data_IF_946385682113
#
_entry.id   IF_946385682113
#
_cell.length_a   1.000
_cell.length_b   1.000
_cell.length_c   1.000
_cell.angle_alpha   90.00
_cell.angle_beta   90.00
_cell.angle_gamma   90.00
#
_symmetry.space_group_name_H-M   'P 1'
#
loop_
_entity.id
_entity.type
_entity.pdbx_description
1 polymer ?
#
# COMPACT_ATOMS: atom_id res chain seq x y z
N UNK A 1 13.53 -27.02 6.15
CA UNK A 1 13.86 -26.05 5.30
C UNK A 1 13.40 -24.85 6.09
N UNK A 2 14.03 -23.72 6.43
CA UNK A 2 14.13 -22.52 6.97
C UNK A 2 13.48 -21.69 5.82
N UNK A 3 12.07 -21.46 6.29
CA UNK A 3 11.29 -20.12 5.29
C UNK A 3 12.25 -18.60 5.37
N UNK A 4 12.77 -18.64 4.73
CA UNK A 4 13.68 -17.02 4.29
C UNK A 4 12.56 -16.26 3.90
N UNK A 5 12.39 -15.20 4.91
CA UNK A 5 11.39 -13.87 4.19
C UNK A 5 12.42 -12.99 5.21
N UNK A 6 11.96 -11.55 4.72
CA UNK A 6 12.43 -10.63 5.15
C UNK A 6 12.50 -10.22 6.22
N UNK A 7 13.34 -10.73 7.23
CA UNK A 7 13.62 -10.43 8.91
C UNK A 7 13.16 -8.70 9.49
N UNK A 8 13.84 -7.99 8.61
CA UNK A 8 13.92 -6.87 8.97
C UNK A 8 12.35 -5.96 8.74
N UNK A 9 11.76 -6.19 7.48
CA UNK A 9 10.09 -5.83 6.89
C UNK A 9 9.43 -6.10 8.36
N UNK A 10 9.47 -7.67 8.66
CA UNK A 10 8.64 -7.69 9.78
C UNK A 10 8.90 -7.25 11.33
N UNK A 11 9.96 -6.87 11.63
CA UNK A 11 10.87 -6.12 12.75
C UNK A 11 10.22 -4.57 12.76
N UNK A 12 10.08 -4.24 11.47
CA UNK A 12 9.81 -3.10 11.45
C UNK A 12 8.31 -2.47 11.37
N UNK A 13 7.44 -3.52 10.38
CA UNK A 13 5.93 -3.32 11.39
C UNK A 13 6.03 -3.82 12.84
N UNK A 14 6.34 -5.40 13.44
CA UNK A 14 5.92 -5.11 14.77
C UNK A 14 6.36 -3.82 15.58
N UNK A 15 7.74 -3.44 15.58
CA UNK A 15 7.82 -1.62 16.24
C UNK A 15 6.61 -0.96 15.91
N UNK A 16 6.30 -0.47 14.45
CA UNK A 16 5.21 0.32 14.09
C UNK A 16 3.91 0.21 15.05
N UNK A 17 3.60 -1.10 15.39
CA UNK A 17 2.54 -2.00 16.23
C UNK A 17 2.67 -1.64 17.54
N UNK A 18 3.62 -1.69 18.31
CA UNK A 18 4.12 -1.35 19.17
C UNK A 18 3.95 -0.08 19.82
N UNK A 19 4.29 0.91 19.16
CA UNK A 19 4.40 2.51 19.05
C UNK A 19 2.85 2.71 18.75
N UNK A 20 2.22 2.04 18.38
CA UNK A 20 0.52 1.88 17.94
C UNK A 20 -0.05 1.83 19.35
N UNK A 21 0.14 0.59 20.21
CA UNK A 21 -0.52 0.53 20.95
C UNK A 21 -0.52 1.22 22.32
N UNK A 22 1.08 1.60 22.44
CA UNK A 22 1.29 2.49 23.55
C UNK A 22 0.57 3.80 23.27
N UNK A 23 0.59 4.05 21.87
CA UNK A 23 0.12 5.54 21.32
C UNK A 23 -1.50 5.16 22.03
N UNK A 24 -2.50 4.41 21.46
CA UNK A 24 -3.56 4.34 21.92
C UNK A 24 -3.93 4.16 23.01
N UNK A 25 -3.16 3.54 23.68
CA UNK A 25 -3.07 3.36 25.42
C UNK A 25 -3.13 4.28 25.80
N UNK A 26 -2.04 5.83 25.73
CA UNK A 26 -2.12 6.92 26.39
C UNK A 26 -3.13 7.57 26.14
N UNK A 27 -3.51 7.87 24.38
CA UNK A 27 -4.86 8.48 23.94
C UNK A 27 -6.14 8.08 24.94
N UNK A 28 -6.26 7.10 25.19
CA UNK A 28 -7.17 6.46 25.95
C UNK A 28 -7.37 6.40 27.25
N UNK A 29 -6.48 7.31 28.06
CA UNK A 29 -6.39 6.77 29.67
C UNK A 29 -7.52 7.96 30.10
N UNK A 30 -7.65 9.21 29.13
CA UNK A 30 -8.88 10.11 29.83
C UNK A 30 -9.89 9.94 28.68
N UNK A 31 -10.66 9.44 29.42
CA UNK A 31 -12.49 9.39 28.70
C UNK A 31 -13.08 10.37 29.28
N UNK A 32 -13.43 11.37 28.09
CA UNK A 32 -13.91 12.66 28.59
C UNK A 32 -15.61 11.95 29.61
N UNK A 33 -16.25 12.99 29.99
CA UNK A 33 -17.05 13.14 30.58
C UNK A 33 -18.49 13.30 29.65
N UNK A 34 -18.04 13.83 28.88
CA UNK A 34 -19.57 14.05 27.36
C UNK A 34 -19.28 12.73 27.13
N UNK A 35 -18.42 11.87 26.14
CA UNK A 35 -18.44 10.62 26.11
C UNK A 35 -19.23 9.60 26.94
N UNK A 36 -18.86 9.78 28.51
CA UNK A 36 -19.26 8.57 29.01
C UNK A 36 -20.79 9.03 29.33
N UNK A 37 -21.18 10.53 29.25
CA UNK A 37 -22.87 10.21 29.30
C UNK A 37 -23.37 9.93 28.10
N UNK A 38 -22.69 9.94 27.08
CA UNK A 38 -23.24 9.54 25.74
C UNK A 38 -23.58 8.45 25.83
N UNK A 39 -22.68 7.62 25.77
CA UNK A 39 -22.23 6.34 26.12
C UNK A 39 -22.95 5.42 27.23
N UNK A 40 -23.30 5.79 28.46
CA UNK A 40 -23.71 5.69 29.80
C UNK A 40 -25.33 5.71 28.96
N UNK A 41 -26.28 6.91 28.42
CA UNK A 41 -27.86 6.61 28.07
C UNK A 41 -27.77 5.50 26.66
N UNK A 42 -26.23 5.13 26.46
CA UNK A 42 -26.99 4.07 25.17
C UNK A 42 -26.46 2.34 26.10
N UNK A 43 -26.74 2.31 27.41
CA UNK A 43 -25.99 1.20 28.01
C UNK A 43 -24.86 0.91 27.73
N UNK A 44 -23.74 1.23 27.36
CA UNK A 44 -22.07 1.04 27.34
C UNK A 44 -21.55 1.69 28.21
N UNK A 45 -20.85 0.88 28.97
CA UNK A 45 -19.93 0.91 30.00
C UNK A 45 -18.46 1.21 28.97
N UNK A 46 -18.71 2.48 28.86
CA UNK A 46 -17.17 3.21 28.49
C UNK A 46 -15.77 2.76 29.64
N UNK A 47 -15.51 1.87 29.29
CA UNK A 47 -13.88 2.07 30.21
C UNK A 47 -12.84 1.93 29.07
N UNK A 48 -11.52 2.67 29.70
CA UNK A 48 -10.53 2.48 28.66
C UNK A 48 -9.84 1.04 28.57
N UNK A 49 -10.80 -0.15 29.44
CA UNK A 49 -10.45 -1.30 29.00
C UNK A 49 -11.03 -1.73 27.82
N UNK A 50 -12.25 -0.99 27.52
CA UNK A 50 -13.29 -1.48 26.29
C UNK A 50 -12.36 -0.83 24.95
N UNK A 51 -11.83 0.03 24.96
CA UNK A 51 -10.90 0.54 23.70
C UNK A 51 -9.72 -0.31 23.02
N UNK A 52 -9.20 -0.44 24.71
CA UNK A 52 -7.77 -1.42 24.16
C UNK A 52 -8.06 -2.85 24.28
N UNK A 53 -9.03 -3.18 24.64
CA UNK A 53 -9.65 -4.83 24.46
C UNK A 53 -10.14 -4.78 22.63
N UNK A 54 -10.82 -4.21 22.28
CA UNK A 54 -10.93 -4.23 20.89
C UNK A 54 -10.18 -3.85 20.07
N UNK A 55 -8.72 -3.15 20.21
CA UNK A 55 -7.78 -3.07 19.68
C UNK A 55 -6.78 -3.94 19.42
N UNK A 56 -6.85 -4.76 20.85
CA UNK A 56 -6.18 -6.14 20.94
C UNK A 56 -6.62 -7.29 20.14
N UNK A 57 -8.27 -7.22 19.99
CA UNK A 57 -8.73 -7.80 19.26
C UNK A 57 -8.55 -7.55 17.53
N UNK A 58 -8.54 -6.54 17.33
CA UNK A 58 -8.60 -6.19 15.93
C UNK A 58 -7.24 -6.48 15.57
N UNK A 59 -6.32 -6.26 16.27
CA UNK A 59 -4.39 -6.46 16.40
C UNK A 59 -4.60 -7.86 16.05
N UNK A 60 -5.39 -8.86 16.95
CA UNK A 60 -5.15 -10.29 16.70
C UNK A 60 -5.70 -10.81 15.39
N UNK A 61 -6.88 -10.47 14.80
CA UNK A 61 -7.40 -10.28 13.21
C UNK A 61 -6.49 -10.31 12.62
N UNK A 62 -5.82 -8.88 12.69
CA UNK A 62 -5.15 -8.53 11.76
C UNK A 62 -3.56 -9.45 11.37
N UNK A 63 -3.05 -10.10 12.68
CA UNK A 63 -1.89 -10.78 12.77
C UNK A 63 -2.27 -12.15 12.14
N UNK A 64 -3.35 -12.62 12.46
CA UNK A 64 -4.46 -13.89 11.70
C UNK A 64 -4.82 -13.68 9.83
N UNK A 65 -4.86 -12.77 9.91
CA UNK A 65 -5.07 -12.34 8.17
C UNK A 65 -3.73 -11.81 7.41
N UNK A 66 -2.95 -11.34 8.76
CA UNK A 66 -1.14 -11.44 8.09
C UNK A 66 -0.93 -13.11 7.77
N UNK A 67 -0.57 -13.69 8.61
CA UNK A 67 -0.53 -14.67 8.55
C UNK A 67 -1.08 -15.82 7.30
N UNK A 68 -2.12 -15.54 7.14
CA UNK A 68 -3.27 -16.12 6.15
C UNK A 68 -2.81 -15.82 4.92
N UNK A 69 -2.54 -14.38 4.81
CA UNK A 69 -2.13 -13.95 2.98
C UNK A 69 -0.50 -14.61 3.39
N UNK A 70 0.47 -14.36 3.86
CA UNK A 70 2.03 -14.95 4.15
C UNK A 70 1.57 -16.63 3.45
N UNK A 71 0.53 -17.18 3.60
CA UNK A 71 0.62 -19.25 3.27
C UNK A 71 -0.22 -18.99 2.16
N UNK A 72 -1.01 -18.02 1.59
CA UNK A 72 -2.04 -18.35 0.89
C UNK A 72 -0.84 -18.11 -0.57
N UNK A 73 -0.77 -19.36 -1.71
CA UNK A 73 0.14 -18.68 -2.62
C UNK A 73 -0.45 -17.98 -4.07
N UNK A 74 0.87 -17.21 -4.00
CA UNK A 74 0.68 -16.07 -5.06
C UNK A 74 -0.32 -16.47 -6.17
N UNK A 75 -0.26 -17.90 -6.94
CA UNK A 75 -0.90 -18.10 -7.85
C UNK A 75 -2.50 -17.91 -8.06
N UNK A 76 -3.00 -17.72 -6.58
CA UNK A 76 -4.30 -18.13 -6.55
C UNK A 76 -4.60 -16.47 -5.90
N UNK A 77 -3.82 -15.81 -5.51
CA UNK A 77 -4.14 -14.52 -5.28
C UNK A 77 -4.06 -13.66 -6.74
N UNK A 78 -3.43 -14.13 -7.55
CA UNK A 78 -3.55 -13.48 -9.32
C UNK A 78 -4.68 -13.73 -9.66
N UNK A 79 -5.03 -15.04 -9.77
CA UNK A 79 -6.65 -15.64 -10.09
C UNK A 79 -8.05 -14.99 -9.95
N UNK A 80 -7.53 -14.47 -8.12
CA UNK A 80 -8.91 -13.68 -7.55
C UNK A 80 -9.18 -12.52 -7.31
N UNK A 81 -8.09 -11.84 -8.15
CA UNK A 81 -7.67 -10.42 -8.40
C UNK A 81 -9.22 -9.72 -8.90
N UNK A 82 -9.34 -10.18 -9.98
CA UNK A 82 -10.95 -9.35 -10.78
C UNK A 82 -12.23 -10.13 -9.62
N UNK A 83 -12.33 -11.17 -8.77
CA UNK A 83 -13.39 -11.54 -8.04
C UNK A 83 -13.36 -10.82 -6.92
N UNK A 84 -12.15 -10.52 -6.23
CA UNK A 84 -11.80 -9.74 -5.01
C UNK A 84 -12.48 -8.12 -5.14
N UNK A 85 -11.48 -7.70 -6.29
CA UNK A 85 -12.41 -6.13 -6.74
C UNK A 85 -13.56 -6.07 -7.03
N UNK A 86 -14.38 -6.95 -7.81
CA UNK A 86 -15.85 -7.08 -7.89
C UNK A 86 -16.51 -6.84 -6.34
N UNK A 87 -16.22 -7.86 -5.53
CA UNK A 87 -16.58 -8.10 -4.34
C UNK A 87 -16.53 -6.99 -3.51
N UNK A 88 -15.11 -5.93 -3.51
CA UNK A 88 -15.33 -4.71 -2.65
C UNK A 88 -15.69 -3.88 -3.34
N UNK A 89 -16.27 -3.51 -4.38
CA UNK A 89 -16.94 -2.99 -4.99
C UNK A 89 -18.63 -3.12 -4.77
N UNK A 90 -19.07 -4.52 -4.50
CA UNK A 90 -20.23 -5.19 -4.02
C UNK A 90 -20.43 -4.65 -2.17
N UNK A 91 -19.22 -4.59 -1.54
CA UNK A 91 -19.21 -4.13 -0.21
C UNK A 91 -19.27 -2.95 0.08
N UNK A 92 -18.70 -1.66 -0.88
CA UNK A 92 -18.77 -0.34 -0.96
C UNK A 92 -20.11 -0.21 -1.25
N UNK A 93 -21.13 -0.86 -1.67
CA UNK A 93 -21.88 -0.25 -2.81
C UNK A 93 -23.36 -0.74 -1.52
N UNK A 94 -22.93 -1.52 -0.78
CA UNK A 94 -23.52 -2.28 0.49
C UNK A 94 -24.09 -1.35 1.85
N UNK A 95 -22.61 -0.09 1.54
CA UNK A 95 -23.16 1.05 2.49
C UNK A 95 -24.35 1.56 2.34
N UNK A 96 -24.98 2.24 0.94
CA UNK A 96 -26.29 2.52 1.21
C UNK A 96 -27.86 2.16 1.27
N UNK A 97 -27.25 0.61 1.56
CA UNK A 97 -28.22 -0.61 2.08
C UNK A 97 -28.47 -0.24 4.08
N UNK A 98 -29.19 -0.89 4.14
CA UNK A 98 -29.89 -1.17 5.97
C UNK A 98 -28.47 -1.08 6.52
N UNK A 99 -27.35 -1.77 5.60
CA UNK A 99 -25.98 -2.29 6.68
C UNK A 99 -25.55 -1.34 6.65
N UNK A 100 -25.72 -0.07 6.28
CA UNK A 100 -24.93 1.27 6.39
C UNK A 100 -25.00 2.02 7.13
N UNK A 101 -24.16 2.46 8.14
CA UNK A 101 -23.51 3.64 9.74
C UNK A 101 -23.27 4.80 9.17
N UNK A 102 -24.20 5.95 9.25
CA UNK A 102 -23.84 7.27 9.41
C UNK A 102 -22.74 7.81 10.76
N UNK A 103 -21.68 7.97 10.42
CA UNK A 103 -20.77 8.70 11.53
C UNK A 103 -19.88 9.80 10.93
N UNK A 104 -20.29 10.69 11.87
CA UNK A 104 -19.51 12.20 11.11
C UNK A 104 -20.08 12.91 10.35
N UNK A 105 -21.63 12.39 10.28
CA UNK A 105 -22.15 13.22 8.47
C UNK A 105 -22.18 12.89 7.59
N UNK A 106 -21.17 11.05 7.40
CA UNK A 106 -21.02 10.47 6.15
C UNK A 106 -21.40 8.73 6.80
N UNK A 107 -21.58 8.59 5.99
CA UNK A 107 -22.07 7.01 5.65
C UNK A 107 -21.11 5.71 4.82
N UNK A 108 -20.26 5.73 5.87
CA UNK A 108 -18.93 5.14 5.35
C UNK A 108 -18.74 3.73 5.75
N UNK A 109 -19.25 3.55 6.57
CA UNK A 109 -19.14 2.42 7.92
C UNK A 109 -20.17 1.25 7.57
N UNK A 110 -19.89 -0.07 7.14
CA UNK A 110 -21.02 -1.40 7.64
C UNK A 110 -20.52 -1.82 8.72
N UNK A 111 -21.75 -2.36 9.46
CA UNK A 111 -22.23 -2.53 11.00
C UNK A 111 -21.83 -4.47 10.59
N UNK A 112 -20.49 -4.90 10.79
CA UNK A 112 -20.08 -6.02 11.46
C UNK A 112 -20.03 -6.57 12.62
N UNK A 113 -20.65 -7.21 13.31
CA UNK A 113 -20.40 -7.17 14.85
C UNK A 113 -19.49 -8.23 15.37
N UNK A 114 -18.96 -7.78 15.81
CA UNK A 114 -18.87 -6.53 17.26
C UNK A 114 -18.21 -5.56 16.80
N UNK A 115 -17.78 -5.24 15.71
CA UNK A 115 -17.17 -4.15 15.22
C UNK A 115 -17.96 -3.56 13.99
N UNK A 116 -17.23 -2.45 13.27
CA UNK A 116 -17.56 -1.75 12.01
C UNK A 116 -16.09 -1.66 11.05
N UNK A 117 -17.04 -1.69 9.64
CA UNK A 117 -15.85 -2.31 8.76
C UNK A 117 -16.05 -1.12 7.84
N UNK A 118 -14.94 -0.54 7.21
CA UNK A 118 -14.83 0.47 6.36
C UNK A 118 -14.46 -0.23 4.78
N UNK A 119 -15.15 -0.22 3.79
CA UNK A 119 -14.70 -1.15 2.79
C UNK A 119 -13.97 -0.21 1.72
N UNK A 120 -14.03 0.97 2.04
CA UNK A 120 -12.65 1.67 1.57
C UNK A 120 -11.43 1.59 1.49
N UNK A 121 -11.20 1.06 2.57
CA UNK A 121 -9.87 -0.07 3.01
C UNK A 121 -9.69 -1.44 2.03
N UNK A 122 -10.71 -1.88 2.06
CA UNK A 122 -10.76 -3.20 1.40
C UNK A 122 -10.38 -3.05 -0.20
N UNK A 123 -11.09 -1.69 -1.06
CA UNK A 123 -11.46 -1.38 -2.13
C UNK A 123 -9.64 -1.17 -2.51
N UNK A 124 -9.08 -0.45 -1.34
CA UNK A 124 -7.44 0.47 -1.80
C UNK A 124 -6.34 -1.16 -1.82
N UNK A 125 -6.92 -2.13 -1.48
CA UNK A 125 -6.02 -3.25 -1.56
C UNK A 125 -6.40 -4.32 -2.29
N UNK A 126 -7.73 -4.40 -2.74
CA UNK A 126 -8.18 -5.36 -4.37
C UNK A 126 -7.98 -4.49 -5.45
N UNK A 127 -7.92 -2.58 -5.69
CA UNK A 127 -7.35 -2.15 -6.80
C UNK A 127 -5.40 -2.35 -6.82
N UNK A 128 -5.18 -2.47 -5.77
CA UNK A 128 -3.61 -3.16 -6.21
C UNK A 128 -3.62 -4.58 -6.68
N UNK A 129 -4.22 -5.49 -6.20
CA UNK A 129 -4.19 -6.82 -6.71
C UNK A 129 -4.47 -6.99 -7.93
N UNK A 130 -5.64 -6.27 -8.13
CA UNK A 130 -6.03 -5.92 -9.92
C UNK A 130 -5.30 -5.28 -10.45
N UNK A 131 -4.72 -4.15 -10.18
CA UNK A 131 -3.51 -3.27 -11.47
C UNK A 131 -2.11 -4.14 -11.49
N UNK A 132 -2.17 -4.88 -10.31
CA UNK A 132 -0.77 -5.75 -10.39
C UNK A 132 -1.47 -6.66 -11.28
N UNK A 133 -2.46 -7.55 -11.73
CA UNK A 133 -2.71 -8.27 -12.37
C UNK A 133 -2.50 -7.96 -13.91
N UNK A 134 -3.53 -6.74 -14.08
CA UNK A 134 -3.53 -6.19 -15.13
C UNK A 134 -2.38 -6.02 -15.81
N UNK A 135 -1.25 -5.48 -15.22
CA UNK A 135 0.12 -4.83 -15.58
C UNK A 135 0.91 -6.06 -16.00
N UNK A 136 0.51 -7.40 -15.20
CA UNK A 136 1.30 -8.27 -15.31
C UNK A 136 0.97 -8.64 -16.73
N UNK A 137 -0.02 -8.80 -17.67
CA UNK A 137 -0.37 -9.45 -18.58
C UNK A 137 0.30 -9.14 -19.79
N UNK A 138 0.49 -10.32 -20.64
CA UNK A 138 1.03 -9.88 -22.14
C UNK A 138 1.12 -8.99 -22.88
N UNK A 139 -0.67 -8.75 -22.60
CA UNK A 139 -1.63 -7.73 -23.59
C UNK A 139 -1.47 -6.19 -23.20
N UNK A 140 -0.82 -6.17 -22.00
CA UNK A 140 -0.41 -4.80 -21.44
C UNK A 140 0.44 -4.02 -22.16
N UNK A 141 0.49 -3.05 -23.18
CA UNK A 141 1.64 -2.43 -24.06
C UNK A 141 1.31 -0.88 -23.33
N UNK A 142 1.99 -0.47 -22.55
CA UNK A 142 2.51 1.27 -22.28
C UNK A 142 2.29 2.28 -23.44
N UNK A 143 2.09 2.01 -24.41
CA UNK A 143 2.11 2.44 -25.53
C UNK A 143 0.83 2.96 -25.88
N UNK A 144 -0.34 2.22 -25.81
CA UNK A 144 -1.74 1.59 -26.29
C UNK A 144 -2.35 2.13 -25.37
N UNK A 145 -3.22 3.45 -25.12
CA UNK A 145 -4.17 4.38 -24.61
C UNK A 145 -5.15 3.51 -23.89
N UNK A 146 -5.77 2.76 -24.44
CA UNK A 146 -6.54 1.28 -23.61
C UNK A 146 -5.99 0.99 -22.67
N UNK A 147 -4.40 0.35 -22.58
CA UNK A 147 -3.62 0.12 -21.33
C UNK A 147 -3.75 1.55 -20.49
N UNK A 148 -3.92 2.79 -20.17
CA UNK A 148 -4.14 3.46 -19.84
C UNK A 148 -6.09 3.82 -19.61
N UNK A 149 -6.93 3.61 -20.62
CA UNK A 149 -8.13 3.60 -20.17
C UNK A 149 -8.68 2.67 -18.92
N UNK A 150 -8.37 1.47 -19.40
CA UNK A 150 -8.95 0.88 -18.58
C UNK A 150 -8.89 0.46 -17.06
N UNK A 151 -7.78 0.63 -16.70
CA UNK A 151 -7.62 1.09 -14.90
C UNK A 151 -8.27 2.24 -14.45
N UNK A 152 -8.50 3.47 -15.51
CA UNK A 152 -8.54 4.79 -15.26
C UNK A 152 -10.33 4.64 -14.89
N UNK A 153 -11.10 4.01 -15.79
CA UNK A 153 -12.60 3.59 -15.74
C UNK A 153 -12.74 3.31 -14.49
N UNK A 154 -12.21 1.92 -14.47
CA UNK A 154 -11.88 1.17 -13.07
C UNK A 154 -12.35 2.12 -11.64
N UNK A 155 -11.36 2.51 -11.81
CA UNK A 155 -11.00 3.81 -10.64
C UNK A 155 -11.62 4.80 -10.47
N UNK A 156 -12.42 5.02 -11.77
CA UNK A 156 -13.40 6.23 -12.04
C UNK A 156 -14.86 5.74 -11.54
N UNK A 157 -15.16 4.41 -11.68
CA UNK A 157 -16.50 3.64 -11.13
C UNK A 157 -16.04 4.15 -9.41
N UNK A 158 -15.35 3.65 -8.96
CA UNK A 158 -15.10 3.30 -7.21
C UNK A 158 -15.10 4.81 -6.95
N UNK A 159 -14.35 6.05 -7.33
CA UNK A 159 -14.54 7.73 -7.64
C UNK A 159 -16.10 8.01 -7.04
N UNK A 160 -17.02 7.50 -8.27
CA UNK A 160 -18.02 7.87 -8.51
C UNK A 160 -18.74 7.51 -6.76
N UNK A 161 -18.58 6.22 -6.35
CA UNK A 161 -19.22 5.80 -5.49
C UNK A 161 -18.76 6.55 -4.23
N UNK A 162 -17.57 6.85 -4.22
CA UNK A 162 -16.61 7.86 -2.95
C UNK A 162 -17.16 9.21 -3.15
N UNK A 163 -17.48 10.08 -3.83
CA UNK A 163 -18.04 11.03 -4.12
C UNK A 163 -19.57 11.11 -3.35
N UNK A 164 -20.41 9.77 -3.63
CA UNK A 164 -21.85 9.76 -3.44
C UNK A 164 -21.90 9.60 -1.56
N UNK A 165 -20.50 8.83 -1.00
CA UNK A 165 -20.53 8.56 0.48
C UNK A 165 -19.46 9.96 1.19
N UNK A 166 -19.41 11.01 0.65
CA UNK A 166 -18.42 12.54 0.96
C UNK A 166 -17.67 11.15 1.31
N UNK A 167 -16.69 10.81 0.76
CA UNK A 167 -15.29 10.06 1.51
C UNK A 167 -14.48 10.34 0.38
N UNK A 168 -13.37 11.57 0.62
CA UNK A 168 -12.54 12.36 -0.25
C UNK A 168 -11.12 11.84 0.13
N UNK A 169 -11.29 11.16 1.55
CA UNK A 169 -9.93 10.52 1.53
C UNK A 169 -9.21 9.60 1.03
N UNK A 170 -10.56 8.14 1.08
CA UNK A 170 -10.65 7.63 -0.06
C UNK A 170 -10.33 7.56 -0.97
N UNK A 171 -11.21 8.67 -1.79
CA UNK A 171 -10.96 9.53 -3.61
C UNK A 171 -9.93 9.26 -3.65
N UNK A 172 -8.99 10.11 -2.91
CA UNK A 172 -7.68 10.78 -3.06
C UNK A 172 -6.68 9.79 -2.91
N UNK A 173 -6.83 8.87 -1.75
CA UNK A 173 -5.84 7.77 -1.98
C UNK A 173 -6.02 6.94 -2.78
N UNK A 174 -6.89 6.50 -3.40
CA UNK A 174 -7.40 5.63 -4.33
C UNK A 174 -6.58 6.17 -5.92
N UNK A 175 -7.02 7.16 -6.09
CA UNK A 175 -6.44 8.03 -7.21
C UNK A 175 -5.33 7.98 -7.67
N UNK A 176 -4.52 8.92 -6.21
CA UNK A 176 -2.97 8.60 -6.30
C UNK A 176 -2.25 7.50 -6.23
N UNK A 177 -2.28 5.93 -5.75
CA UNK A 177 -2.56 4.79 -5.50
C UNK A 177 -2.32 4.62 -7.06
N UNK A 178 -3.55 4.77 -7.97
CA UNK A 178 -3.99 4.30 -9.16
C UNK A 178 -3.06 4.89 -10.50
N UNK A 179 -2.83 6.06 -9.94
CA UNK A 179 -1.58 6.86 -10.79
C UNK A 179 -0.08 6.86 -10.68
N UNK A 180 0.36 6.59 -9.31
CA UNK A 180 1.25 5.83 -9.15
C UNK A 180 2.13 4.44 -9.58
N UNK A 181 0.97 3.64 -9.77
CA UNK A 181 1.02 1.75 -9.73
C UNK A 181 1.21 2.09 -11.50
N UNK A 182 0.64 3.10 -12.00
CA UNK A 182 0.74 3.57 -13.96
C UNK A 182 1.66 3.84 -13.89
N UNK A 183 2.26 4.98 -13.69
CA UNK A 183 3.52 5.75 -13.42
C UNK A 183 4.12 4.56 -13.52
N UNK A 184 4.84 3.71 -12.51
CA UNK A 184 5.45 2.52 -12.39
C UNK A 184 5.57 2.21 -13.68
N UNK A 185 4.39 1.41 -14.12
CA UNK A 185 4.51 0.55 -14.90
C UNK A 185 4.97 1.16 -16.38
N UNK A 186 5.58 2.13 -16.76
CA UNK A 186 5.94 3.16 -17.85
C UNK A 186 5.00 3.73 -18.80
N UNK A 187 3.60 3.84 -18.48
CA UNK A 187 2.67 4.31 -19.40
C UNK A 187 3.08 6.00 -19.70
N UNK A 188 2.96 6.35 -20.62
CA UNK A 188 3.31 7.56 -21.40
C UNK A 188 3.01 8.83 -20.67
N UNK A 189 3.68 9.00 -20.01
CA UNK A 189 3.25 10.60 -19.27
C UNK A 189 2.08 11.52 -19.85
N UNK A 190 2.54 11.64 -20.87
CA UNK A 190 0.96 12.56 -21.66
C UNK A 190 -0.27 12.15 -21.48
N UNK A 191 -0.71 10.43 -21.05
CA UNK A 191 -2.02 10.64 -20.69
C UNK A 191 -2.15 10.63 -19.16
N UNK A 192 -1.03 10.68 -18.05
CA UNK A 192 -1.56 11.17 -16.91
C UNK A 192 -1.50 12.38 -16.64
N UNK A 193 -0.74 13.69 -17.58
CA UNK A 193 -1.01 14.96 -18.26
C UNK A 193 -2.63 15.21 -17.89
N UNK A 194 -2.38 14.45 -19.63
CA UNK A 194 -4.24 14.80 -20.09
C UNK A 194 -5.12 14.47 -19.11
N UNK A 195 -5.26 13.50 -17.98
CA UNK A 195 -6.15 12.69 -17.38
C UNK A 195 -6.01 14.33 -15.97
N UNK A 196 -5.11 14.62 -15.79
CA UNK A 196 -4.82 15.93 -14.65
C UNK A 196 -5.58 17.06 -15.26
N UNK A 197 -5.39 17.17 -16.73
CA UNK A 197 -5.86 18.73 -17.25
C UNK A 197 -7.57 18.32 -17.25
N UNK A 198 -8.22 16.62 -17.03
CA UNK A 198 -9.27 16.78 -17.71
C UNK A 198 -10.20 16.58 -15.89
N UNK A 199 -9.05 16.49 -15.35
CA UNK A 199 -9.67 16.48 -13.66
C UNK A 199 -9.40 17.69 -12.83
N UNK A 200 -9.18 18.94 -13.63
CA UNK A 200 -9.29 20.18 -12.79
C UNK A 200 -10.44 20.53 -12.36
N UNK A 201 -11.83 20.39 -13.86
CA UNK A 201 -12.69 21.23 -13.43
C UNK A 201 -13.41 20.41 -12.90
N UNK A 202 -13.89 19.26 -12.43
CA UNK A 202 -13.99 18.76 -11.89
C UNK A 202 -13.57 19.24 -10.42
N UNK A 203 -12.05 19.35 -9.68
CA UNK A 203 -12.01 19.42 -8.53
C UNK A 203 -12.88 20.82 -8.35
N UNK A 204 -12.55 21.46 -9.11
CA UNK A 204 -13.21 23.18 -9.21
C UNK A 204 -14.35 23.22 -8.68
N UNK A 205 -15.05 22.41 -9.31
CA UNK A 205 -16.94 21.97 -9.26
C UNK A 205 -17.02 21.45 -8.21
N UNK A 206 -16.11 20.51 -7.47
CA UNK A 206 -16.25 19.94 -6.39
C UNK A 206 -15.80 20.45 -4.92
N UNK A 207 -14.93 21.83 -4.80
CA UNK A 207 -14.15 22.26 -4.26
C UNK A 207 -14.87 23.83 -4.04
N UNK A 208 -16.01 24.20 -4.97
CA UNK A 208 -16.60 25.12 -4.95
C UNK A 208 -18.28 24.88 -4.12
N UNK A 209 -18.57 23.58 -3.59
CA UNK A 209 -19.63 23.64 -2.99
C UNK A 209 -19.48 24.11 -0.89
N UNK A 210 -20.21 24.81 -0.70
CA UNK A 210 -20.05 25.87 0.61
C UNK A 210 -19.35 25.05 1.90
N UNK A 211 -19.77 24.17 1.39
CA UNK A 211 -19.43 23.18 3.00
C UNK A 211 -18.21 23.03 2.97
N UNK A 212 -17.30 22.47 1.52
CA UNK A 212 -15.93 21.92 0.84
C UNK A 212 -15.26 23.00 0.96
N UNK A 213 -15.73 24.20 0.64
CA UNK A 213 -14.80 25.51 0.31
C UNK A 213 -14.74 26.17 1.94
N UNK A 214 -15.33 25.66 2.72
CA UNK A 214 -15.17 26.29 4.15
C UNK A 214 -13.91 25.35 4.26
N UNK A 215 -13.95 24.06 4.45
CA UNK A 215 -12.82 23.22 4.81
C UNK A 215 -11.24 23.53 4.00
N UNK A 216 -11.36 23.86 2.84
CA UNK A 216 -10.16 24.46 2.22
C UNK A 216 -9.97 25.96 3.09
N UNK A 217 -10.36 26.53 2.96
CA UNK A 217 -10.32 28.37 3.76
C UNK A 217 -10.23 27.67 5.30
N UNK A 218 -10.52 27.14 5.95
CA UNK A 218 -10.00 26.63 6.83
C UNK A 218 -8.12 25.60 7.30
N UNK A 219 -8.58 25.29 6.11
CA UNK A 219 -7.37 24.86 5.78
C UNK A 219 -6.13 26.00 5.67
N UNK A 220 -6.10 27.10 5.04
CA UNK A 220 -5.27 28.07 4.45
C UNK A 220 -5.28 28.97 5.45
N UNK A 221 -6.39 28.96 6.48
CA UNK A 221 -6.21 30.11 7.64
C UNK A 221 -6.37 29.50 8.51
N UNK A 222 -6.47 28.55 9.75
CA UNK A 222 -6.97 28.06 10.94
C UNK A 222 -6.97 28.98 11.91
N UNK A 223 -6.13 29.92 11.86
CA UNK A 223 -6.23 30.75 12.97
C UNK A 223 -7.18 31.72 12.78
N UNK A 224 -8.37 31.51 12.05
CA UNK A 224 -9.21 32.91 11.66
C UNK A 224 -10.48 32.25 12.67
N UNK A 225 -10.98 31.02 13.25
CA UNK A 225 -11.72 30.60 13.31
C UNK A 225 -11.44 29.22 14.34
N UNK A 226 -10.38 29.58 15.12
CA UNK A 226 -9.42 28.71 16.03
C UNK A 226 -10.33 27.65 16.95
N UNK A 227 -11.73 28.02 17.54
CA UNK A 227 -12.48 27.29 18.20
C UNK A 227 -13.70 26.97 17.15
N UNK A 228 -14.21 26.88 16.21
CA UNK A 228 -14.56 26.33 15.00
C UNK A 228 -14.22 25.29 14.04
N UNK A 229 -14.47 25.69 12.96
CA UNK A 229 -13.90 24.95 11.95
C UNK A 229 -12.35 24.37 12.05
N UNK A 230 -11.33 25.83 12.58
CA UNK A 230 -10.22 25.17 12.60
C UNK A 230 -9.38 24.43 13.76
N UNK A 231 -10.54 24.28 14.73
CA UNK A 231 -10.19 23.99 16.04
C UNK A 231 -8.94 22.00 16.04
N UNK A 232 -9.36 21.34 14.93
CA UNK A 232 -8.75 20.56 15.00
C UNK A 232 -7.48 20.31 14.70
N UNK A 233 -6.98 21.38 13.76
CA UNK A 233 -5.80 22.09 13.16
C UNK A 233 -5.15 22.77 13.88
N UNK A 234 -5.43 23.48 14.62
CA UNK A 234 -4.83 24.44 15.57
C UNK A 234 -4.79 23.70 16.75
N UNK A 235 -5.12 22.59 17.37
CA UNK A 235 -4.93 22.00 18.88
C UNK A 235 -3.62 20.84 17.85
N UNK A 236 -3.74 20.39 17.04
CA UNK A 236 -2.93 19.99 16.11
C UNK A 236 -1.32 20.42 16.72
N UNK A 237 -1.03 21.57 16.26
CA UNK A 237 -0.38 22.82 15.85
C UNK A 237 0.04 22.72 17.22
N UNK A 238 -0.38 22.97 18.21
CA UNK A 238 -0.20 23.29 19.87
C UNK A 238 0.55 21.89 20.29
N UNK A 239 -0.01 20.69 19.57
CA UNK A 239 0.73 19.74 19.98
C UNK A 239 1.91 19.36 20.03
N UNK A 240 2.33 19.52 18.52
CA UNK A 240 3.75 19.72 17.93
C UNK A 240 4.12 20.68 18.61
N UNK A 241 3.75 21.90 18.89
CA UNK A 241 4.56 22.75 19.27
C UNK A 241 5.05 22.37 20.53
N UNK A 242 4.14 22.00 21.70
CA UNK A 242 4.21 21.94 23.13
C UNK A 242 5.05 20.67 22.96
N UNK A 243 5.42 19.68 22.20
CA UNK A 243 6.23 18.54 22.19
C UNK A 243 7.76 19.30 22.72
N UNK A 244 8.25 20.10 22.24
CA UNK A 244 9.80 20.44 21.69
C UNK A 244 10.28 19.19 21.05
N UNK A 245 11.69 19.07 21.44
CA UNK A 245 12.57 18.28 20.41
C UNK A 245 12.32 16.89 21.35
N UNK A 246 12.49 16.73 22.86
CA UNK A 246 12.14 15.42 23.92
C UNK A 246 10.54 15.39 24.00
N UNK A 247 10.01 16.02 24.18
CA UNK A 247 8.64 15.62 24.57
C UNK A 247 8.07 16.19 25.86
N UNK A 248 6.90 15.94 26.02
CA UNK A 248 6.58 16.26 27.36
C UNK A 248 6.57 14.69 28.32
N UNK A 249 7.00 13.96 27.67
CA UNK A 249 6.52 12.71 28.59
C UNK A 249 5.29 12.04 28.31
N UNK A 250 5.68 10.27 27.68
CA UNK A 250 4.48 9.73 27.47
C UNK A 250 3.57 9.24 28.52
N UNK A 251 2.23 9.87 28.51
CA UNK A 251 1.39 10.16 29.18
C UNK A 251 1.12 11.20 29.60
N UNK A 252 1.60 12.40 29.73
CA UNK A 252 1.69 13.69 30.42
C UNK A 252 1.00 14.97 29.31
N UNK A 253 0.88 14.07 27.61
CA UNK A 253 0.08 15.17 27.08
C UNK A 253 -0.83 15.69 27.34
N UNK A 254 -1.19 17.13 27.21
CA UNK A 254 -2.27 18.19 27.56
C UNK A 254 -3.49 17.09 26.61
N UNK A 255 -3.13 17.56 25.22
CA UNK A 255 -4.26 17.99 23.95
C UNK A 255 -5.28 16.33 23.75
N UNK A 256 -4.87 15.76 24.56
CA UNK A 256 -5.56 14.65 25.16
C UNK A 256 -6.47 14.39 25.88
N UNK A 257 -6.68 15.29 27.00
CA UNK A 257 -7.64 16.26 28.01
C UNK A 257 -8.88 16.41 27.31
N UNK A 258 -9.36 16.47 26.13
CA UNK A 258 -10.24 16.78 25.27
C UNK A 258 -10.05 17.79 24.68
N UNK A 259 -8.77 18.26 24.04
CA UNK A 259 -8.40 19.42 23.32
C UNK A 259 -8.62 19.18 22.24
N UNK A 260 -8.25 17.63 21.86
CA UNK A 260 -8.02 17.49 20.45
C UNK A 260 -9.26 16.35 19.93
N UNK A 261 -10.28 16.53 19.36
CA UNK A 261 -11.28 15.49 18.76
C UNK A 261 -10.45 14.32 18.28
N UNK A 262 -11.05 13.26 17.99
CA UNK A 262 -10.55 12.12 17.20
C UNK A 262 -8.96 12.04 17.08
N UNK A 263 -8.02 12.41 18.55
CA UNK A 263 -6.96 12.13 18.67
C UNK A 263 -6.75 10.75 18.60
N UNK A 264 -7.27 9.97 18.69
CA UNK A 264 -6.82 8.02 18.95
C UNK A 264 -6.74 7.80 17.73
N UNK A 265 -7.50 8.01 16.33
CA UNK A 265 -8.00 7.61 14.73
C UNK A 265 -6.82 9.21 14.31
N UNK A 266 -7.35 9.84 13.64
CA UNK A 266 -6.69 10.91 12.52
C UNK A 266 -5.28 11.53 12.55
N UNK A 267 -5.74 11.92 14.17
CA UNK A 267 -4.41 13.24 15.10
C UNK A 267 -3.95 12.54 15.47
N UNK A 268 -3.30 10.82 15.69
CA UNK A 268 -2.77 10.00 16.65
C UNK A 268 -0.53 10.61 17.10
N UNK A 269 -0.47 11.31 15.18
CA UNK A 269 0.95 11.78 15.25
C UNK A 269 0.80 12.58 16.12
N UNK A 270 0.17 13.99 15.91
CA UNK A 270 0.48 14.92 16.86
C UNK A 270 0.56 14.68 18.27
N UNK A 271 -0.25 13.35 18.94
CA UNK A 271 -0.18 13.08 19.99
C UNK A 271 1.36 12.57 20.50
N UNK A 272 1.70 11.58 19.17
CA UNK A 272 3.26 11.04 19.71
C UNK A 272 3.99 12.40 19.68
N UNK A 273 4.08 13.11 18.38
CA UNK A 273 4.51 14.53 18.40
C UNK A 273 5.14 15.14 20.03
N UNK A 274 3.56 15.30 20.54
CA UNK A 274 3.43 16.20 21.94
C UNK A 274 4.29 14.96 23.31
N UNK A 275 3.70 14.09 23.16
CA UNK A 275 4.67 13.19 24.22
C UNK A 275 6.05 12.92 23.57
N UNK A 276 6.56 12.29 22.70
CA UNK A 276 7.62 11.84 22.50
C UNK A 276 8.83 13.24 21.58
N UNK A 277 8.04 14.03 21.37
CA UNK A 277 8.62 15.24 20.76
C UNK A 277 9.03 14.99 19.20
N UNK A 278 10.22 16.26 19.10
CA UNK A 278 9.83 16.05 17.40
C UNK A 278 11.07 14.78 17.46
N UNK A 279 12.11 14.05 17.99
CA UNK A 279 12.73 12.80 18.05
C UNK A 279 11.56 11.41 18.10
N UNK A 280 10.90 11.72 18.63
CA UNK A 280 9.67 10.39 18.53
C UNK A 280 8.93 10.68 17.17
N UNK A 281 8.38 11.76 16.83
CA UNK A 281 7.62 11.70 15.54
C UNK A 281 8.91 11.47 14.39
N UNK A 282 10.17 11.94 14.55
CA UNK A 282 10.87 11.62 13.64
C UNK A 282 11.27 9.89 13.20
N UNK A 283 11.16 9.30 13.98
CA UNK A 283 11.85 8.03 14.36
C UNK A 283 10.52 7.09 13.64
N UNK A 284 9.23 7.62 13.98
CA UNK A 284 8.08 7.23 13.80
C UNK A 284 7.88 7.20 12.00
N UNK A 285 8.16 8.84 11.10
CA UNK A 285 8.13 9.38 9.66
C UNK A 285 9.82 8.16 9.56
N UNK A 286 10.73 8.23 10.44
CA UNK A 286 12.26 6.93 9.36
C UNK A 286 11.81 5.53 9.75
N UNK A 287 10.97 5.00 10.29
CA UNK A 287 10.36 3.66 10.35
C UNK A 287 9.34 3.12 8.97
N UNK A 288 8.20 4.68 8.55
CA UNK A 288 7.67 4.32 7.56
C UNK A 288 8.48 4.60 6.25
N UNK A 289 9.66 5.36 6.16
CA UNK A 289 10.76 5.59 5.09
C UNK A 289 11.38 4.65 4.87
N UNK A 290 11.92 3.85 5.89
CA UNK A 290 12.70 2.32 6.19
C UNK A 290 11.61 1.08 5.36
N UNK A 291 10.32 1.34 5.72
CA UNK A 291 9.20 0.43 5.47
C UNK A 291 9.15 0.16 4.12
N UNK A 292 9.22 1.36 3.69
CA UNK A 292 9.04 1.76 2.20
C UNK A 292 10.01 1.38 1.46
N UNK A 293 11.01 1.65 1.55
CA UNK A 293 12.42 0.99 1.38
C UNK A 293 12.47 -0.25 1.08
N UNK A 294 12.28 -0.51 2.11
CA UNK A 294 12.47 -2.11 2.00
C UNK A 294 11.38 -2.91 0.96
N UNK A 295 10.21 -2.15 1.33
CA UNK A 295 9.13 -3.01 0.28
C UNK A 295 9.03 -2.89 -0.99
N UNK A 296 9.94 -1.34 -1.67
CA UNK A 296 10.60 -1.03 -3.05
C UNK A 296 11.63 -2.31 -3.37
N UNK A 297 12.95 -2.70 -2.17
CA UNK A 297 13.43 -3.45 -2.50
C UNK A 297 13.57 -4.76 -2.86
N UNK A 298 12.07 -5.34 -1.79
CA UNK A 298 11.40 -6.40 -2.61
C UNK A 298 10.89 -6.64 -3.88
N UNK A 299 10.01 -6.15 -3.88
CA UNK A 299 9.87 -5.57 -5.67
C UNK A 299 10.73 -5.82 -6.56
N UNK A 300 11.89 -4.75 -6.74
CA UNK A 300 13.30 -4.96 -7.42
C UNK A 300 13.33 -6.65 -7.56
N UNK A 301 13.65 -7.35 -6.53
CA UNK A 301 13.99 -8.64 -6.41
C UNK A 301 13.25 -9.41 -6.93
N UNK A 302 11.72 -9.26 -7.51
CA UNK A 302 11.09 -10.21 -7.61
C UNK A 302 10.58 -10.33 -9.19
N UNK A 303 10.88 -11.93 -9.24
CA UNK A 303 11.43 -12.02 -11.14
C UNK A 303 10.29 -12.16 -11.83
N UNK A 304 9.06 -12.52 -11.00
CA UNK A 304 7.63 -12.15 -11.38
C UNK A 304 7.02 -11.28 -11.92
N UNK A 305 6.41 -10.28 -12.52
CA UNK A 305 6.04 -9.00 -13.44
C UNK A 305 4.94 -8.88 -11.99
N UNK A 306 3.81 -9.85 -11.54
CA UNK A 306 2.92 -9.60 -10.83
C UNK A 306 3.37 -9.48 -9.72
N UNK A 307 4.97 -10.35 -9.21
CA UNK A 307 5.33 -9.75 -7.62
C UNK A 307 5.21 -8.69 -7.69
N UNK A 308 6.57 -8.38 -8.70
CA UNK A 308 6.98 -7.00 -8.75
C UNK A 308 5.85 -5.73 -8.88
N UNK A 309 4.81 -5.87 -9.54
CA UNK A 309 4.04 -4.76 -9.12
C UNK A 309 3.21 -4.83 -8.08
N UNK A 310 2.73 -6.20 -7.57
CA UNK A 310 2.32 -6.32 -6.17
C UNK A 310 3.02 -5.51 -4.80
N UNK A 311 3.93 -6.29 -4.72
CA UNK A 311 5.09 -5.73 -3.69
C UNK A 311 4.88 -4.40 -4.02
N UNK A 312 5.01 -3.82 -5.05
CA UNK A 312 5.60 -2.25 -5.17
C UNK A 312 4.05 -1.38 -4.51
N UNK A 313 3.02 -1.92 -5.27
CA UNK A 313 1.76 -1.50 -5.45
C UNK A 313 1.14 -1.20 -3.67
N UNK A 314 1.87 -2.71 -2.55
CA UNK A 314 1.19 -2.76 -1.49
C UNK A 314 2.14 -1.73 -0.61
N UNK A 315 3.54 -1.74 -1.31
CA UNK A 315 4.54 -0.27 -0.13
C UNK A 315 3.84 1.00 -0.40
N UNK A 316 3.41 1.62 -1.53
CA UNK A 316 2.83 2.52 -2.02
C UNK A 316 1.72 3.25 -1.50
N UNK A 317 0.58 1.67 -1.32
CA UNK A 317 -0.38 2.43 -0.45
C UNK A 317 -0.38 2.21 0.70
N UNK A 318 0.67 1.86 1.90
CA UNK A 318 0.74 2.36 3.07
C UNK A 318 1.63 3.77 3.35
N UNK A 319 2.82 3.89 2.18
CA UNK A 319 3.36 4.90 2.16
C UNK A 319 2.35 6.12 1.88
N UNK A 320 1.48 6.44 0.81
CA UNK A 320 0.90 7.04 0.62
C UNK A 320 -0.21 7.78 2.17
N UNK A 321 -0.68 6.41 2.42
CA UNK A 321 -1.72 6.77 3.64
C UNK A 321 -0.98 7.39 4.85
N UNK A 322 0.21 7.28 4.83
CA UNK A 322 1.19 7.40 6.44
C UNK A 322 1.64 8.61 5.58
N UNK A 323 1.84 9.12 4.57
CA UNK A 323 2.01 10.79 4.16
C UNK A 323 0.84 11.83 4.74
N UNK A 324 -0.25 10.92 4.03
CA UNK A 324 -1.46 11.87 3.97
C UNK A 324 -1.92 11.92 5.68
N UNK A 325 -2.02 11.12 6.43
CA UNK A 325 -1.79 11.29 7.63
C UNK A 325 -0.53 12.37 8.10
N UNK A 326 0.62 12.83 8.42
CA UNK A 326 1.29 13.73 8.45
C UNK A 326 1.39 14.74 8.09
N UNK A 327 0.79 15.12 6.56
CA UNK A 327 0.52 16.04 5.78
C UNK A 327 -0.20 16.68 6.33
N UNK A 328 -1.55 16.07 6.67
CA UNK A 328 -2.85 16.47 7.61
C UNK A 328 -2.50 17.23 8.97
N UNK A 329 -1.60 16.30 9.82
CA UNK A 329 -1.20 17.07 11.08
C UNK A 329 -0.21 17.68 11.13
N UNK A 330 0.48 17.91 10.01
CA UNK A 330 1.87 19.05 10.04
C UNK A 330 0.79 20.53 8.89
N UNK A 331 -0.46 20.09 8.73
CA UNK A 331 -1.22 21.59 8.34
C UNK A 331 -0.86 21.72 6.74
N UNK A 332 0.11 20.70 6.18
CA UNK A 332 0.32 20.53 4.49
C UNK A 332 -0.77 20.11 3.51
N UNK A 333 -1.84 19.43 3.89
CA UNK A 333 -3.16 18.84 3.45
C UNK A 333 -4.03 19.23 4.59
N UNK A 334 -5.43 19.57 3.81
CA UNK A 334 -6.68 19.53 4.55
C UNK A 334 -7.21 18.50 5.47
N UNK A 335 -7.73 18.90 6.53
CA UNK A 335 -8.20 17.97 7.56
C UNK A 335 -8.82 16.88 6.74
N UNK A 336 -8.90 15.52 6.73
CA UNK A 336 -9.38 14.21 6.71
C UNK A 336 -9.11 12.75 7.18
N UNK A 337 -10.12 12.67 7.57
CA UNK A 337 -9.67 11.11 8.64
C UNK A 337 -9.42 10.36 7.62
N UNK A 338 -7.86 9.94 8.01
CA UNK A 338 -7.22 8.97 7.48
C UNK A 338 -6.16 8.38 8.52
N UNK A 339 -6.47 6.99 9.03
CA UNK A 339 -5.70 6.90 9.95
C UNK A 339 -4.06 6.28 9.28
N UNK A 340 -3.32 6.87 10.73
CA UNK A 340 -2.06 6.24 10.03
C UNK A 340 -1.96 5.05 10.49
N UNK A 341 -1.68 3.97 9.45
CA UNK A 341 -1.51 2.60 9.16
C UNK A 341 -0.72 2.33 10.37
N UNK A 342 -1.09 1.27 10.88
CA UNK A 342 -0.25 -0.12 12.30
C UNK A 342 -0.40 1.33 13.64
N UNK A 343 -0.51 2.37 13.51
CA UNK A 343 -0.64 2.89 14.86
C UNK A 343 -1.91 3.45 15.58
N UNK A 344 -2.52 3.92 14.39
CA UNK A 344 -3.52 4.68 14.88
C UNK A 344 -5.04 3.33 14.99
N UNK A 345 -5.76 4.26 15.98
CA UNK A 345 -7.28 3.10 16.31
C UNK A 345 -8.00 3.16 15.02
N UNK A 346 -8.17 2.06 14.61
CA UNK A 346 -8.76 2.05 12.82
C UNK A 346 -9.27 0.52 12.83
N UNK A 347 -10.19 -0.26 13.34
CA UNK A 347 -10.13 -1.68 13.05
C UNK A 347 -10.04 -2.46 11.55
N UNK A 348 -10.55 -1.52 10.44
CA UNK A 348 -10.52 -1.83 8.98
C UNK A 348 -8.72 -1.74 8.62
N UNK A 349 -8.90 -0.40 9.00
CA UNK A 349 -7.00 0.03 8.51
C UNK A 349 -6.16 -1.04 9.32
N UNK A 350 -6.10 -1.09 9.90
CA UNK A 350 -4.95 -2.19 10.71
C UNK A 350 -5.41 -3.53 9.83
N UNK A 351 -6.64 -4.34 9.97
CA UNK A 351 -6.48 -5.63 9.14
C UNK A 351 -6.10 -5.84 7.64
N UNK A 352 -6.29 -4.53 7.08
CA UNK A 352 -6.04 -4.28 5.53
C UNK A 352 -4.49 -4.03 5.37
N UNK A 353 -3.91 -3.23 6.13
CA UNK A 353 -2.73 -2.80 6.14
C UNK A 353 -1.79 -4.30 6.64
N UNK A 354 -1.58 -5.00 8.05
CA UNK A 354 -1.72 -6.04 8.20
C UNK A 354 -1.22 -7.36 7.02
N UNK A 355 -2.46 -7.44 6.14
CA UNK A 355 -3.06 -8.21 5.33
C UNK A 355 -2.12 -8.15 4.14
N UNK A 356 -1.46 -6.80 3.73
CA UNK A 356 -0.90 -6.23 2.81
C UNK A 356 0.71 -6.37 3.43
N UNK A 357 1.39 -6.48 4.35
CA UNK A 357 2.13 -7.06 5.07
C UNK A 357 2.73 -8.39 5.24
N UNK A 358 1.43 -9.44 4.86
CA UNK A 358 1.56 -10.76 4.69
C UNK A 358 1.57 -10.77 3.52
N UNK A 359 0.94 -10.35 2.03
CA UNK A 359 1.14 -10.17 0.88
C UNK A 359 2.38 -10.34 0.82
N UNK A 360 3.35 -9.07 1.76
CA UNK A 360 4.60 -8.21 0.70
C UNK A 360 5.27 -9.36 1.36
N UNK A 361 5.06 -9.88 2.60
CA UNK A 361 6.43 -11.41 3.37
C UNK A 361 5.93 -12.29 2.48
N UNK A 362 5.26 -12.99 1.90
CA UNK A 362 4.71 -13.31 1.08
C UNK A 362 5.84 -13.89 -0.69
N UNK A 363 5.99 -12.33 -1.20
CA UNK A 363 6.65 -12.33 -2.44
C UNK A 363 7.73 -12.18 -1.75
N UNK A 364 8.23 -11.33 -0.79
CA UNK A 364 9.88 -11.65 -0.45
C UNK A 364 10.00 -13.30 -0.18
N UNK A 365 9.68 -13.81 0.36
CA UNK A 365 9.46 -15.59 0.53
C UNK A 365 9.93 -16.09 -0.97
N UNK A 366 9.13 -15.54 -2.07
CA UNK A 366 9.11 -16.59 -3.26
C UNK A 366 10.33 -16.31 -3.96
N UNK A 367 10.79 -15.06 -3.65
CA UNK A 367 11.90 -14.78 -4.53
C UNK A 367 13.56 -15.14 -3.98
N UNK A 368 13.61 -15.35 -2.38
CA UNK A 368 14.41 -16.07 -1.55
C UNK A 368 14.86 -17.54 -1.83
N UNK A 369 13.74 -17.97 -2.26
CA UNK A 369 13.43 -19.71 -2.55
C UNK A 369 13.73 -19.30 -3.85
N UNK A 370 13.68 -18.60 -4.60
CA UNK A 370 13.98 -19.05 -6.00
C UNK A 370 15.70 -18.53 -6.26
N UNK A 371 16.70 -17.93 -5.46
CA UNK A 371 17.55 -17.41 -5.66
C UNK A 371 18.44 -18.39 -4.90
N UNK A 372 17.82 -19.47 -3.53
CA UNK A 372 18.39 -20.69 -3.30
C UNK A 372 18.70 -21.85 -4.10
N UNK A 373 17.41 -22.33 -4.89
CA UNK A 373 17.81 -22.93 -5.90
C UNK A 373 18.35 -22.54 -7.07
N UNK A 374 18.33 -21.43 -7.57
CA UNK A 374 19.50 -21.26 -8.75
C UNK A 374 20.88 -21.44 -7.92
N UNK A 375 20.98 -20.87 -6.70
CA UNK A 375 22.34 -21.13 -6.05
C UNK A 375 22.64 -22.75 -5.85
N UNK A 376 22.09 -23.58 -5.49
CA UNK A 376 21.96 -25.41 -5.21
C UNK A 376 22.11 -25.99 -6.20
N UNK A 377 21.47 -25.27 -8.10
CA UNK A 377 21.65 -25.88 -8.95
C UNK A 377 23.15 -25.31 -9.64
N UNK A 378 23.26 -24.12 -9.39
CA UNK A 378 24.87 -23.50 -9.50
C UNK A 378 25.93 -24.57 -9.00
N UNK A 379 26.03 -24.90 -7.84
CA UNK A 379 26.82 -25.45 -6.77
C UNK A 379 27.03 -26.81 -7.16
N UNK A 380 26.14 -27.58 -7.92
CA UNK A 380 25.73 -29.47 -8.18
C UNK A 380 26.51 -28.90 -9.84
N UNK A 381 26.10 -28.18 -10.23
CA UNK A 381 26.84 -28.13 -11.84
C UNK A 381 28.43 -27.82 -11.15
N UNK A 382 28.72 -27.11 -10.40
CA UNK A 382 30.17 -26.87 -10.57
C UNK A 382 31.10 -28.12 -9.51
N UNK A 383 30.07 -29.02 -8.67
CA UNK A 383 30.46 -30.31 -8.52
C UNK A 383 30.51 -31.48 -9.26
N UNK A 384 29.57 -31.47 -10.54
CA UNK A 384 29.90 -32.36 -11.63
C UNK A 384 30.64 -31.63 -12.72
N UNK A 385 31.27 -30.53 -12.71
CA UNK A 385 32.23 -30.35 -13.29
C UNK A 385 34.04 -30.12 -12.44
N UNK A 386 33.92 -30.36 -11.33
CA UNK A 386 35.27 -30.80 -11.09
C UNK A 386 35.81 -32.12 -11.57
N UNK A 387 36.87 -31.95 -11.85
CA UNK A 387 37.47 -33.78 -12.61
C UNK A 387 38.06 -34.23 -11.57
N UNK A 388 37.93 -35.50 -11.35
CA UNK A 388 38.44 -36.61 -10.12
C UNK A 388 39.68 -36.37 -10.43
N UNK A 389 40.63 -35.38 -9.36
CA UNK A 389 42.07 -36.28 -9.52
C UNK A 389 42.16 -37.33 -8.40
N UNK A 390 42.25 -38.71 -9.27
CA UNK A 390 42.42 -39.83 -8.56
C UNK A 390 43.03 -40.29 -9.77
N UNK A 391 44.35 -40.53 -9.27
CA UNK A 391 45.68 -41.50 -10.16
C UNK A 391 45.19 -42.24 -11.60
N UNK A 392 46.37 -41.65 -12.08
CA UNK A 392 47.18 -42.11 -13.55
C UNK A 392 47.20 -43.53 -13.49
N UNK A 393 47.68 -43.87 -14.62
CA UNK A 393 48.70 -43.75 -15.82
C UNK A 393 48.02 -44.46 -16.98
N UNK A 394 47.79 -44.03 -18.19
CA UNK A 394 48.45 -44.39 -19.50
C UNK A 394 47.77 -43.71 -20.85
N UNK A 395 48.65 -43.20 -21.75
CA UNK A 395 48.65 -42.98 -22.81
C UNK A 395 47.70 -43.79 -23.72
N UNK A 396 47.00 -42.32 -24.09
CA UNK A 396 46.98 -42.90 -25.68
C UNK A 396 45.99 -41.46 -26.55
N UNK A 397 46.88 -40.85 -27.66
CA UNK A 397 46.40 -39.88 -28.61
C UNK A 397 45.22 -40.04 -29.14
N UNK A 398 44.30 -39.55 -30.06
CA UNK A 398 43.24 -39.22 -30.60
C UNK A 398 42.98 -37.63 -30.16
N UNK A 399 43.01 -36.87 -31.55
CA UNK A 399 42.52 -35.84 -31.99
C UNK A 399 40.72 -35.34 -31.46
N UNK A 400 40.85 -34.15 -31.80
CA UNK A 400 39.86 -32.69 -31.79
C UNK A 400 38.18 -32.70 -31.72
N UNK A 401 37.98 -32.34 -30.93
CA UNK A 401 36.26 -32.18 -31.32
C UNK A 401 36.04 -30.73 -30.19
N UNK A 402 36.00 -29.44 -31.23
CA UNK A 402 35.92 -28.55 -30.17
C UNK A 402 34.39 -28.24 -30.05
N UNK A 403 33.93 -28.77 -28.82
CA UNK A 403 32.70 -28.55 -28.42
C UNK A 403 32.48 -26.92 -27.14
N UNK A 404 31.89 -26.38 -28.62
CA UNK A 404 31.55 -24.74 -27.81
C UNK A 404 30.66 -24.81 -26.64
N UNK A 405 30.62 -24.30 -25.30
CA UNK A 405 30.08 -24.43 -24.10
C UNK A 405 28.23 -23.38 -24.42
N UNK A 406 27.35 -24.00 -24.50
CA UNK A 406 26.19 -23.03 -24.33
C UNK A 406 26.48 -21.80 -23.12
N UNK A 407 26.37 -20.67 -24.05
CA UNK A 407 25.75 -19.59 -23.25
C UNK A 407 24.98 -19.37 -22.34
N UNK A 408 24.84 -19.31 -21.01
CA UNK A 408 23.25 -19.04 -20.50
C UNK A 408 22.85 -17.50 -20.71
N UNK A 409 22.02 -17.70 -21.00
CA UNK A 409 21.12 -16.17 -21.23
C UNK A 409 21.05 -15.40 -20.46
N UNK A 410 21.69 -14.67 -20.25
CA UNK A 410 21.96 -13.25 -18.86
C UNK A 410 20.75 -12.57 -19.89
N UNK A 411 19.67 -12.18 -18.64
CA UNK A 411 18.62 -11.13 -18.97
C UNK A 411 19.03 -9.68 -18.60
N UNK A 412 18.81 -8.82 -19.33
CA UNK A 412 19.27 -7.43 -19.81
C UNK A 412 18.20 -6.92 -19.67
N UNK A 413 18.05 -5.62 -18.49
CA UNK A 413 16.86 -5.06 -18.73
C UNK A 413 16.95 -3.62 -19.36
N UNK A 414 16.12 -3.61 -20.46
CA UNK A 414 15.88 -2.21 -21.35
C UNK A 414 14.65 -2.22 -21.45
N UNK A 415 14.43 -0.77 -20.69
CA UNK A 415 13.26 0.32 -20.91
C UNK A 415 11.63 -0.87 -20.42
N UNK A 416 12.11 -1.20 -19.08
CA UNK A 416 10.51 -1.47 -18.44
C UNK A 416 10.23 -3.38 -18.86
N UNK A 417 11.28 -4.09 -19.87
CA UNK A 417 10.86 -5.06 -20.21
C UNK A 417 12.20 -6.28 -20.16
N UNK A 418 11.31 -7.12 -19.64
CA UNK A 418 12.35 -8.55 -19.61
C UNK A 418 12.18 -9.50 -20.95
N UNK A 419 13.89 -9.82 -21.96
CA UNK A 419 13.36 -10.28 -22.60
C UNK A 419 14.09 -11.66 -22.49
N UNK A 420 13.96 -12.51 -22.46
CA UNK A 420 14.96 -13.50 -22.97
C UNK A 420 15.64 -13.89 -24.40
N UNK A 421 17.29 -13.50 -24.44
CA UNK A 421 17.53 -13.80 -25.96
C UNK A 421 17.50 -15.31 -26.07
N UNK A 422 16.64 -15.72 -27.28
CA UNK A 422 16.56 -17.07 -27.86
C UNK A 422 17.74 -16.88 -28.59
N UNK A 423 19.24 -17.67 -28.83
CA UNK A 423 19.85 -18.12 -29.95
C UNK A 423 19.24 -18.97 -30.62
N UNK A 424 17.99 -18.55 -32.05
CA UNK A 424 17.92 -18.64 -33.34
C UNK A 424 19.30 -18.81 -34.03
N UNK A 425 19.86 -19.60 -33.77
CA UNK A 425 21.03 -20.50 -34.73
C UNK A 425 20.37 -21.68 -35.72
N UNK A 426 19.63 -21.64 -36.64
CA UNK A 426 19.10 -22.73 -37.82
C UNK A 426 19.41 -22.32 -38.72
N UNK A 427 20.42 -22.47 -39.81
CA UNK A 427 20.64 -23.41 -40.82
C UNK A 427 20.03 -22.82 -42.27
N UNK A 428 20.51 -22.12 -43.28
CA UNK A 428 19.95 -22.03 -44.52
C UNK A 428 19.26 -22.33 -45.26
N UNK A 429 17.98 -22.11 -45.46
CA UNK A 429 18.18 -22.27 -47.11
C UNK A 429 17.73 -21.11 -47.88
N UNK A 430 17.72 -20.59 -48.62
CA UNK A 430 17.52 -19.62 -49.29
C UNK A 430 16.82 -20.44 -51.00
N UNK A 431 15.23 -19.11 -51.01
CA UNK A 431 14.31 -20.10 -51.94
C UNK A 431 13.94 -18.29 -52.30
N UNK A 432 14.79 -17.95 -53.29
CA UNK A 432 14.03 -16.64 -54.16
C UNK A 432 13.07 -17.35 -54.77
N UNK A 433 11.87 -16.95 -54.56
CA UNK A 433 10.81 -16.46 -55.48
C UNK A 433 10.30 -14.79 -55.85
N UNK A 434 10.48 -14.63 -57.01
CA UNK A 434 10.42 -13.47 -57.24
C UNK A 434 9.02 -13.54 -58.36
N UNK A 435 8.83 -12.39 -58.36
CA UNK A 435 7.00 -12.53 -58.97
C UNK A 435 7.42 -10.86 -59.46
N UNK A 436 7.10 -10.21 -60.74
CA UNK A 436 7.40 -9.13 -60.89
C UNK A 436 5.49 -8.65 -61.46
N UNK A 437 5.16 -7.52 -61.95
CA UNK A 437 4.25 -6.92 -62.19
C UNK A 437 4.06 -5.93 -61.42
N UNK A 438 3.89 -4.33 -61.26
CA UNK A 438 3.63 -3.47 -62.60
C UNK A 438 2.52 -3.16 -62.72
N UNK A 439 2.39 -2.04 -63.51
CA UNK A 439 1.29 -0.53 -62.40
C UNK A 439 0.17 -0.69 -63.13
N UNK A 440 -0.55 0.68 -62.26
CA UNK A 440 -1.72 1.19 -63.03
C UNK A 440 -3.24 1.67 -62.24
N UNK A 441 -3.44 2.54 -61.99
CA UNK A 441 -3.78 3.74 -62.19
C UNK A 441 -4.56 4.61 -60.32
#
# INVERSE_FOLDING_TARGET
>A
MKQSYDRLLLFIVLLLILVGLTAVYSSTSVISPDLLEKYHKKGVMLSQFGFIRKQLLTMGLGLIAMFMAFKIPLGLIRKMSIPLLVISLVCLLMVFTKFGITAGGARRWIRIWPSTFQPSELVKLCMVLFLSFYMSMTRYRTEKFTSFLVPILIMGAFQVVFLKQPDFGAAMSLGLLTISMLFLSGIRLRYIFSLGILVIPVVIKLISEPYRWKRVATFLDPWKDPLGSGFQLVQSFIALGSGGLTGVGLGEGKQKLFFLPEVHTDFIFSMIGEELGFIGAALVALLFFTFFLKGISIARKAADPFHYYLAYGLSIMIAIQAIFNFAVVTGMLPTKGLPLPFISYGGSSLITSMTAVGLLLNVSRNYRQGAEAERDELSARRQSFSPNTETGPSRSRSRTGSHSLPQSGRYQWQRGYWYTRENRRTSGTRRLIGLRGGPRR
#
